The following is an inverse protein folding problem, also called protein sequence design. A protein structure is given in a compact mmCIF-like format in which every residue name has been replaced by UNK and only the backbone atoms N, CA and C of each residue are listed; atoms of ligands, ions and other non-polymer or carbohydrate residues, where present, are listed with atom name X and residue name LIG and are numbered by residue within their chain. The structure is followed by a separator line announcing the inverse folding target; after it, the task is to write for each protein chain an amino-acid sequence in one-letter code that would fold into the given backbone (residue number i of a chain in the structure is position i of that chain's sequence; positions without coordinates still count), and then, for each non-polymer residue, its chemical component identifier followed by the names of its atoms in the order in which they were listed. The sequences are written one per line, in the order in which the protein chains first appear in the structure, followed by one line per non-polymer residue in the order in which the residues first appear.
data_IF_963999783055
#
_entry.id   IF_963999783055
#
_cell.length_a   1.000
_cell.length_b   1.000
_cell.length_c   1.000
_cell.angle_alpha   90.00
_cell.angle_beta   90.00
_cell.angle_gamma   90.00
#
_symmetry.space_group_name_H-M   'P 1'
#
loop_
_entity.id
_entity.type
_entity.pdbx_description
1 polymer ?
#
# COMPACT_ATOMS: atom_id res chain seq x y z
N UNK A 1 88.84 -74.76 7.79
CA UNK A 1 88.43 -75.06 9.18
C UNK A 1 87.01 -73.64 9.37
N UNK A 2 86.25 -74.64 9.71
CA UNK A 2 85.19 -74.34 9.94
C UNK A 2 83.85 -73.07 8.90
N UNK A 3 83.12 -73.80 8.47
CA UNK A 3 81.90 -73.51 8.25
C UNK A 3 80.84 -73.03 9.27
N UNK A 4 79.90 -71.58 8.77
CA UNK A 4 78.29 -71.67 9.49
C UNK A 4 77.77 -71.08 8.49
N UNK A 5 77.02 -71.05 8.28
CA UNK A 5 75.60 -71.37 7.37
C UNK A 5 74.51 -70.49 8.22
N UNK A 6 73.46 -69.16 7.27
CA UNK A 6 72.17 -69.20 8.46
C UNK A 6 71.90 -67.89 7.67
N UNK A 7 70.86 -67.49 7.08
CA UNK A 7 69.63 -68.04 6.61
C UNK A 7 68.90 -66.78 6.55
N UNK A 8 68.33 -66.76 5.53
CA UNK A 8 67.55 -65.68 4.95
C UNK A 8 66.10 -65.00 5.79
N UNK A 9 65.52 -63.92 5.83
CA UNK A 9 64.21 -63.60 6.58
C UNK A 9 64.29 -61.78 6.09
N UNK A 10 63.36 -61.36 4.81
CA UNK A 10 63.11 -60.63 4.67
C UNK A 10 61.53 -60.52 5.52
N UNK A 11 61.77 -58.98 5.75
CA UNK A 11 60.51 -58.45 7.27
C UNK A 11 60.03 -57.82 6.58
N UNK A 12 58.56 -57.92 6.06
CA UNK A 12 58.06 -57.11 5.37
C UNK A 12 56.90 -56.14 6.46
N UNK A 13 56.89 -54.28 6.67
CA UNK A 13 56.14 -54.36 7.94
C UNK A 13 55.06 -54.43 7.47
N UNK A 14 53.94 -54.76 8.39
CA UNK A 14 52.51 -55.00 8.63
C UNK A 14 52.29 -53.73 8.93
N UNK A 15 51.23 -52.84 8.23
CA UNK A 15 50.33 -51.87 7.93
C UNK A 15 49.14 -51.88 8.29
N UNK A 16 49.46 -51.68 10.14
CA UNK A 16 48.28 -51.40 11.17
C UNK A 16 46.90 -50.38 10.17
N UNK A 17 46.01 -51.23 9.62
CA UNK A 17 45.30 -50.24 9.39
C UNK A 17 44.49 -49.37 10.83
N UNK A 18 44.40 -48.46 11.59
CA UNK A 18 43.62 -48.13 12.75
C UNK A 18 41.97 -48.31 12.19
N UNK A 19 41.14 -48.71 12.84
CA UNK A 19 39.91 -48.37 12.21
C UNK A 19 39.41 -46.97 12.84
N UNK A 20 39.20 -46.47 12.25
CA UNK A 20 38.41 -45.03 12.65
C UNK A 20 37.35 -45.48 13.69
N UNK A 21 37.45 -45.56 15.01
CA UNK A 21 36.11 -45.37 15.99
C UNK A 21 35.71 -44.06 15.47
N UNK A 22 34.09 -44.19 14.91
CA UNK A 22 33.45 -43.48 14.58
C UNK A 22 32.78 -42.99 16.19
N UNK A 23 32.83 -41.92 16.24
CA UNK A 23 32.00 -41.03 17.70
C UNK A 23 30.96 -41.86 18.01
N UNK A 24 30.33 -42.42 19.09
CA UNK A 24 29.39 -42.97 19.15
C UNK A 24 28.19 -41.91 19.73
N UNK A 25 27.32 -41.54 18.77
CA UNK A 25 25.97 -40.11 19.08
C UNK A 25 25.34 -40.79 19.73
N UNK A 26 24.61 -40.14 21.24
CA UNK A 26 23.69 -40.40 21.36
C UNK A 26 22.16 -39.58 20.90
N UNK A 27 21.23 -39.89 20.69
CA UNK A 27 19.63 -38.66 20.74
C UNK A 27 18.77 -39.16 21.33
N UNK A 28 18.51 -37.87 21.91
CA UNK A 28 16.92 -37.37 23.05
C UNK A 28 16.39 -36.98 22.63
N UNK A 29 15.11 -37.99 22.91
CA UNK A 29 13.81 -36.68 22.19
C UNK A 29 12.62 -37.36 23.27
N UNK A 30 11.54 -36.42 23.23
CA UNK A 30 10.33 -36.41 24.13
C UNK A 30 9.54 -36.69 23.25
N UNK A 31 8.48 -38.00 23.44
CA UNK A 31 7.12 -38.38 22.69
C UNK A 31 6.10 -37.70 22.73
N UNK A 32 4.83 -37.84 22.30
CA UNK A 32 3.61 -37.04 22.22
C UNK A 32 2.80 -37.03 23.88
N UNK A 33 3.38 -38.32 24.51
CA UNK A 33 2.94 -38.74 25.95
C UNK A 33 3.43 -38.17 26.85
N UNK A 34 4.72 -37.60 26.64
CA UNK A 34 5.89 -36.69 27.42
C UNK A 34 7.04 -37.54 28.29
N UNK A 35 6.84 -39.09 27.55
CA UNK A 35 8.15 -40.08 27.80
C UNK A 35 9.37 -39.42 27.07
N UNK A 36 10.57 -39.56 27.79
CA UNK A 36 11.87 -39.23 26.99
C UNK A 36 12.67 -40.67 26.81
N UNK A 37 12.73 -40.83 25.44
CA UNK A 37 13.65 -41.91 24.81
C UNK A 37 15.54 -41.37 24.42
N UNK A 38 15.96 -42.23 24.59
CA UNK A 38 17.32 -42.68 24.38
C UNK A 38 17.53 -43.23 23.35
N UNK A 39 18.48 -43.18 22.22
CA UNK A 39 18.65 -44.27 21.16
C UNK A 39 19.63 -43.33 20.78
N UNK A 40 20.92 -44.44 20.08
CA UNK A 40 21.57 -44.42 18.88
C UNK A 40 21.26 -43.86 17.09
N UNK A 41 19.47 -44.01 17.08
CA UNK A 41 18.97 -43.82 15.90
C UNK A 41 17.24 -43.29 16.24
N UNK A 42 17.09 -42.46 15.75
CA UNK A 42 15.55 -41.77 15.62
C UNK A 42 14.44 -42.21 15.36
N UNK A 43 13.69 -43.09 15.13
CA UNK A 43 12.59 -43.99 14.26
C UNK A 43 12.00 -42.39 13.59
N UNK A 44 11.31 -42.58 12.37
CA UNK A 44 11.22 -41.63 11.45
C UNK A 44 9.83 -41.57 11.82
N UNK A 45 8.91 -41.59 12.26
CA UNK A 45 7.53 -41.18 13.22
C UNK A 45 7.97 -40.22 14.38
N UNK A 46 9.04 -39.90 14.63
CA UNK A 46 9.63 -39.03 15.84
C UNK A 46 10.46 -37.67 15.63
N UNK A 47 11.01 -37.79 14.33
CA UNK A 47 11.70 -37.46 13.42
C UNK A 47 11.40 -35.72 13.14
N UNK A 48 9.94 -35.34 14.07
CA UNK A 48 9.48 -33.75 13.37
C UNK A 48 9.54 -33.33 15.05
N UNK A 49 9.82 -34.36 16.09
CA UNK A 49 10.27 -33.76 17.32
C UNK A 49 11.70 -32.92 18.16
N UNK A 50 11.36 -31.94 18.50
CA UNK A 50 12.76 -31.82 18.85
C UNK A 50 13.47 -33.09 20.06
N UNK A 51 14.93 -32.45 19.30
CA UNK A 51 16.18 -33.89 19.71
C UNK A 51 17.50 -33.11 20.23
N UNK A 52 17.91 -33.52 21.51
CA UNK A 52 19.24 -32.81 21.67
C UNK A 52 20.12 -34.42 21.15
N UNK A 53 21.24 -33.94 20.62
CA UNK A 53 22.33 -35.15 20.26
C UNK A 53 23.56 -35.16 21.24
N UNK A 54 23.92 -35.84 22.43
CA UNK A 54 24.72 -36.24 22.93
C UNK A 54 25.60 -37.04 22.94
N UNK A 55 27.02 -36.67 23.25
CA UNK A 55 28.28 -37.24 23.44
C UNK A 55 27.92 -38.66 24.43
N UNK A 56 28.93 -39.47 24.06
CA UNK A 56 29.09 -40.49 25.00
C UNK A 56 28.96 -40.39 26.40
N UNK A 57 29.46 -39.44 26.58
CA UNK A 57 30.00 -38.81 28.37
C UNK A 57 28.47 -37.85 28.80
N UNK A 58 27.33 -38.14 27.77
CA UNK A 58 26.39 -38.02 28.06
C UNK A 58 25.87 -36.25 27.94
N UNK A 59 27.01 -35.40 27.79
CA UNK A 59 27.19 -34.12 27.39
C UNK A 59 26.30 -33.68 26.07
N UNK A 60 25.35 -32.94 26.14
CA UNK A 60 24.87 -32.25 24.71
C UNK A 60 25.58 -31.95 23.66
N UNK A 61 26.06 -32.09 22.64
CA UNK A 61 26.71 -31.84 21.39
C UNK A 61 25.72 -30.58 20.44
N UNK A 62 24.60 -31.32 20.40
CA UNK A 62 23.77 -29.89 19.58
C UNK A 62 22.30 -30.36 20.14
N UNK A 63 21.64 -29.50 19.60
CA UNK A 63 19.84 -29.38 20.03
C UNK A 63 19.25 -29.24 18.60
N UNK A 64 18.73 -30.07 18.04
CA UNK A 64 17.90 -29.73 17.01
C UNK A 64 16.41 -29.26 17.52
N UNK A 65 16.04 -28.12 17.34
CA UNK A 65 14.42 -27.86 17.46
C UNK A 65 12.56 -28.65 17.34
N UNK A 66 12.11 -29.12 17.44
CA UNK A 66 11.01 -29.90 16.77
C UNK A 66 10.67 -28.78 15.25
N UNK A 67 9.75 -29.69 14.36
CA UNK A 67 9.21 -28.98 13.33
C UNK A 67 8.24 -28.41 13.93
N UNK A 68 8.38 -26.78 13.16
CA UNK A 68 7.44 -25.66 13.50
C UNK A 68 6.00 -26.45 13.62
N UNK A 69 5.22 -25.91 14.51
CA UNK A 69 3.51 -26.05 14.09
C UNK A 69 2.78 -25.38 12.67
N UNK A 70 2.18 -26.36 12.44
CA UNK A 70 1.61 -25.65 11.18
C UNK A 70 0.56 -24.23 11.06
N UNK A 71 0.29 -24.07 12.63
CA UNK A 71 -0.52 -23.07 12.81
C UNK A 71 0.99 -21.33 12.98
N UNK A 72 2.16 -21.79 13.66
CA UNK A 72 3.34 -20.88 13.47
C UNK A 72 3.94 -20.63 12.16
N UNK A 73 3.55 -21.57 11.40
CA UNK A 73 3.80 -21.49 10.06
C UNK A 73 3.03 -20.56 9.16
N UNK A 74 1.69 -21.00 9.39
CA UNK A 74 0.53 -19.54 8.81
C UNK A 74 0.77 -18.56 9.69
N UNK A 75 0.88 -18.38 10.97
CA UNK A 75 1.07 -17.20 11.13
C UNK A 75 2.49 -16.58 10.83
N UNK A 76 3.48 -16.90 10.56
CA UNK A 76 4.34 -16.29 10.02
C UNK A 76 4.30 -15.91 8.30
N UNK A 77 3.58 -17.08 7.31
CA UNK A 77 2.90 -16.71 6.64
C UNK A 77 2.41 -15.47 6.83
N UNK A 78 1.39 -15.64 7.30
CA UNK A 78 0.18 -14.80 7.33
C UNK A 78 0.92 -13.02 7.62
N UNK A 79 2.19 -12.72 8.31
CA UNK A 79 2.65 -11.76 9.19
C UNK A 79 3.87 -10.97 7.37
N UNK A 80 3.96 -12.22 6.95
CA UNK A 80 4.99 -11.90 5.39
C UNK A 80 4.62 -11.24 4.60
N UNK A 81 3.32 -12.03 4.68
CA UNK A 81 2.07 -11.17 3.54
C UNK A 81 1.66 -10.07 3.62
N UNK A 82 1.82 -9.53 4.70
CA UNK A 82 1.13 -8.41 5.63
C UNK A 82 2.07 -6.82 5.51
N UNK A 83 3.19 -7.82 5.88
CA UNK A 83 4.22 -6.72 5.42
C UNK A 83 5.11 -6.17 3.91
N UNK A 84 4.67 -7.65 3.04
CA UNK A 84 4.96 -7.32 1.68
C UNK A 84 3.78 -6.82 0.75
N UNK A 85 2.86 -6.39 1.67
CA UNK A 85 1.42 -5.65 0.89
C UNK A 85 1.86 -4.28 1.22
N UNK A 86 2.25 -4.44 3.01
CA UNK A 86 2.64 -2.96 3.43
C UNK A 86 3.98 -2.57 2.58
N UNK A 87 4.53 -2.50 2.05
CA UNK A 87 5.90 -2.46 1.88
C UNK A 87 5.70 -2.21 0.13
N UNK A 88 4.41 -3.45 -0.58
CA UNK A 88 4.13 -2.98 -1.89
C UNK A 88 3.60 -1.75 -2.15
N UNK A 89 2.28 -1.54 -1.25
CA UNK A 89 1.43 0.20 -0.96
C UNK A 89 2.68 1.07 -1.01
N UNK A 90 3.74 1.23 -0.16
CA UNK A 90 4.63 1.96 0.45
C UNK A 90 5.63 2.25 -1.15
N UNK A 91 6.42 1.38 -2.01
CA UNK A 91 6.32 1.41 -2.84
C UNK A 91 5.75 2.12 -4.29
N UNK A 92 4.39 1.82 -4.06
CA UNK A 92 3.56 2.39 -5.14
C UNK A 92 2.89 3.59 -4.92
N UNK A 93 2.96 3.97 -3.60
CA UNK A 93 3.07 5.71 -3.11
C UNK A 93 4.26 6.83 -3.50
N UNK A 94 5.43 5.46 -3.16
CA UNK A 94 6.77 6.67 -3.51
C UNK A 94 6.84 6.64 -5.35
N UNK A 95 6.49 5.45 -5.76
CA UNK A 95 6.34 5.98 -7.13
C UNK A 95 5.66 6.66 -7.91
N UNK A 96 3.99 6.67 -7.44
CA UNK A 96 3.26 7.82 -7.74
C UNK A 96 3.55 9.71 -7.48
N UNK A 97 4.01 9.78 -6.49
CA UNK A 97 5.12 10.72 -5.61
C UNK A 97 6.30 10.86 -6.56
N UNK A 98 7.06 9.96 -6.81
CA UNK A 98 8.14 10.30 -7.99
C UNK A 98 7.53 10.75 -9.72
N UNK A 99 6.42 10.39 -10.02
CA UNK A 99 6.22 10.75 -11.48
C UNK A 99 5.48 12.19 -11.02
N UNK A 100 4.44 11.89 -9.76
CA UNK A 100 3.94 13.61 -10.00
C UNK A 100 4.68 14.31 -9.66
N UNK A 101 5.95 14.22 -9.01
CA UNK A 101 7.07 15.01 -9.14
C UNK A 101 7.87 15.72 -10.56
N UNK A 102 7.98 14.52 -11.04
CA UNK A 102 8.58 14.75 -12.57
C UNK A 102 7.61 15.54 -13.16
N UNK A 103 6.26 15.44 -13.87
CA UNK A 103 5.16 15.85 -14.02
C UNK A 103 5.32 17.33 -13.81
N UNK A 104 5.10 17.99 -12.55
CA UNK A 104 5.43 19.18 -12.00
C UNK A 104 6.67 19.87 -12.60
N UNK A 105 7.50 19.31 -12.19
CA UNK A 105 8.84 19.54 -12.83
C UNK A 105 9.07 19.85 -14.50
N UNK A 106 8.46 19.39 -14.81
CA UNK A 106 8.24 19.47 -16.72
C UNK A 106 7.40 20.11 -17.41
N UNK A 107 5.77 20.57 -16.36
CA UNK A 107 4.74 21.15 -17.16
C UNK A 107 5.27 22.65 -16.55
N UNK A 108 6.13 22.85 -15.59
CA UNK A 108 6.09 24.16 -15.04
C UNK A 108 7.59 24.95 -14.68
N UNK A 109 7.96 25.80 -15.16
CA UNK A 109 9.28 26.85 -15.07
C UNK A 109 9.30 27.68 -13.98
N UNK A 110 8.23 28.20 -12.78
CA UNK A 110 8.06 28.92 -12.31
C UNK A 110 7.06 28.62 -11.37
N UNK A 111 6.96 28.94 -10.04
CA UNK A 111 5.89 29.04 -8.90
C UNK A 111 4.57 30.06 -9.59
N UNK A 112 4.81 31.11 -9.86
CA UNK A 112 4.60 32.03 -10.63
C UNK A 112 3.76 31.59 -11.96
N UNK A 113 3.93 30.32 -12.54
CA UNK A 113 3.45 30.10 -13.91
C UNK A 113 2.46 28.88 -12.98
N UNK A 114 2.38 28.28 -12.11
CA UNK A 114 1.35 27.58 -11.42
C UNK A 114 0.58 28.81 -11.15
N UNK A 115 0.87 29.40 -10.48
CA UNK A 115 -0.56 30.64 -9.81
C UNK A 115 -0.97 31.04 -11.01
N UNK A 116 -0.35 31.76 -12.21
CA UNK A 116 -0.91 31.99 -13.30
C UNK A 116 -1.93 31.34 -13.81
N UNK A 117 -1.71 29.97 -14.02
CA UNK A 117 -2.76 28.99 -14.46
C UNK A 117 -3.48 28.51 -13.59
N UNK A 118 -3.44 28.51 -11.98
CA UNK A 118 -4.40 28.68 -11.19
C UNK A 118 -5.47 29.63 -11.61
N UNK A 119 -5.11 30.64 -11.32
CA UNK A 119 -5.48 32.05 -10.91
C UNK A 119 -6.65 31.88 -12.31
N UNK A 120 -6.38 31.88 -13.53
CA UNK A 120 -6.93 31.38 -15.26
C UNK A 120 -7.70 30.92 -15.47
N UNK A 121 -7.32 29.67 -14.59
CA UNK A 121 -8.97 28.57 -14.50
C UNK A 121 -9.66 28.64 -13.20
N UNK A 122 -9.57 29.59 -12.18
CA UNK A 122 -10.37 30.31 -11.36
C UNK A 122 -11.09 31.07 -11.75
N UNK A 123 -10.90 32.14 -12.63
CA UNK A 123 -11.64 33.35 -13.39
C UNK A 123 -12.28 32.48 -14.52
N UNK A 124 -11.92 31.16 -14.72
CA UNK A 124 -12.71 30.86 -16.20
C UNK A 124 -14.29 30.33 -15.45
N UNK A 125 -13.84 29.78 -13.81
CA UNK A 125 -14.84 29.24 -13.01
C UNK A 125 -16.13 30.30 -12.72
N UNK A 126 -15.25 31.50 -12.40
CA UNK A 126 -16.05 32.46 -11.70
C UNK A 126 -17.14 32.80 -12.86
N UNK A 127 -16.30 33.50 -14.29
CA UNK A 127 -17.22 33.84 -15.16
C UNK A 127 -18.26 32.70 -16.03
N UNK A 128 -18.37 31.67 -15.60
CA UNK A 128 -19.44 31.16 -15.59
C UNK A 128 -20.48 31.01 -14.72
N UNK A 129 -20.09 31.45 -13.00
CA UNK A 129 -21.48 31.52 -12.04
C UNK A 129 -21.70 33.13 -12.29
N UNK A 130 -20.95 33.92 -12.83
CA UNK A 130 -21.34 35.10 -12.95
C UNK A 130 -22.61 34.84 -14.44
N UNK A 131 -22.68 34.80 -15.15
CA UNK A 131 -23.26 34.04 -16.40
C UNK A 131 -24.60 33.42 -15.45
N UNK A 132 -24.11 32.08 -14.96
CA UNK A 132 -25.71 31.91 -14.43
C UNK A 132 -26.11 32.70 -13.29
N UNK A 133 -25.53 33.76 -12.53
CA UNK A 133 -26.06 34.64 -11.79
C UNK A 133 -26.95 35.30 -12.74
N UNK A 134 -26.74 35.70 -13.59
CA UNK A 134 -27.28 36.93 -14.57
C UNK A 134 -28.43 36.17 -15.00
N UNK A 135 -28.67 34.64 -15.85
CA UNK A 135 -29.53 33.80 -15.93
C UNK A 135 -30.68 33.67 -14.76
N UNK A 136 -30.52 33.93 -13.93
CA UNK A 136 -31.27 33.66 -12.39
C UNK A 136 -31.84 35.31 -12.30
N UNK A 137 -30.95 36.42 -12.34
CA UNK A 137 -32.10 37.53 -12.22
C UNK A 137 -32.86 37.67 -13.73
N UNK A 138 -32.74 37.39 -14.53
CA UNK A 138 -33.46 37.44 -15.86
C UNK A 138 -34.81 36.13 -15.70
N UNK A 139 -34.42 35.04 -15.11
CA UNK A 139 -35.60 33.74 -14.75
C UNK A 139 -36.80 34.30 -13.65
N UNK A 140 -36.13 35.02 -12.71
CA UNK A 140 -36.45 35.70 -11.35
C UNK A 140 -37.68 36.81 -11.83
N UNK A 141 -37.50 38.05 -12.88
CA UNK A 141 -37.98 38.70 -13.53
C UNK A 141 -39.35 37.97 -14.49
N UNK A 142 -39.11 36.92 -15.55
CA UNK A 142 -39.81 36.25 -15.59
C UNK A 142 -41.03 35.62 -14.78
N UNK A 143 -40.43 35.33 -13.33
CA UNK A 143 -41.28 34.08 -12.35
C UNK A 143 -42.22 35.64 -12.10
N UNK A 144 -41.95 36.48 -11.66
CA UNK A 144 -42.60 37.57 -11.37
C UNK A 144 -43.49 38.20 -12.14
N UNK A 145 -43.57 38.09 -13.35
CA UNK A 145 -44.67 38.34 -14.45
C UNK A 145 -45.37 37.25 -14.88
N UNK A 146 -45.04 36.00 -14.28
CA UNK A 146 -46.12 34.70 -14.14
C UNK A 146 -46.72 34.70 -13.43
N UNK A 147 -46.60 35.45 -12.06
CA UNK A 147 -46.99 34.92 -10.92
C UNK A 147 -48.57 36.37 -11.08
N UNK A 148 -47.85 37.61 -11.23
CA UNK A 148 -48.88 38.54 -11.88
C UNK A 148 -50.09 38.28 -12.87
N UNK A 149 -49.20 37.58 -13.48
CA UNK A 149 -50.59 37.31 -14.39
C UNK A 149 -51.46 36.25 -14.24
N UNK A 150 -50.99 35.25 -13.80
CA UNK A 150 -51.88 34.23 -12.65
C UNK A 150 -52.42 35.12 -11.38
N UNK A 151 -52.34 35.74 -10.74
CA UNK A 151 -53.07 36.77 -10.13
C UNK A 151 -54.45 37.13 -10.59
N UNK A 152 -54.07 37.89 -12.15
CA UNK A 152 -54.47 38.79 -12.63
C UNK A 152 -56.05 38.08 -13.04
N UNK A 153 -55.96 36.53 -14.02
CA UNK A 153 -56.52 35.73 -14.17
C UNK A 153 -57.49 35.02 -13.07
N UNK A 154 -56.97 34.61 -12.00
CA UNK A 154 -57.38 34.22 -11.05
C UNK A 154 -58.56 35.22 -9.98
N UNK A 155 -58.14 36.31 -10.49
CA UNK A 155 -59.16 37.26 -9.57
C UNK A 155 -59.91 37.95 -10.56
N UNK A 156 -60.19 37.92 -11.70
CA UNK A 156 -61.24 37.50 -13.27
C UNK A 156 -62.17 36.53 -13.02
N UNK A 157 -61.83 35.34 -12.57
CA UNK A 157 -62.58 34.38 -12.65
C UNK A 157 -61.86 33.37 -13.80
N UNK A 158 -61.08 33.36 -14.26
CA UNK A 158 -60.34 33.15 -15.43
C UNK A 158 -59.48 31.71 -14.98
N UNK A 159 -59.48 31.03 -15.99
CA UNK A 159 -58.45 30.03 -15.91
C UNK A 159 -56.93 30.55 -15.75
N UNK A 160 -55.95 29.79 -15.09
CA UNK A 160 -54.59 30.51 -14.70
C UNK A 160 -53.63 29.11 -15.06
N UNK A 161 -53.96 28.33 -15.74
CA UNK A 161 -53.24 26.58 -15.49
C UNK A 161 -52.04 26.78 -15.99
N UNK A 162 -51.86 27.53 -17.61
CA UNK A 162 -51.05 27.99 -18.07
C UNK A 162 -50.22 29.17 -17.65
N UNK A 163 -50.64 29.87 -16.64
CA UNK A 163 -49.76 30.78 -15.27
C UNK A 163 -48.70 29.77 -14.87
N UNK A 164 -49.73 28.94 -14.21
CA UNK A 164 -48.80 27.86 -13.07
C UNK A 164 -48.26 26.67 -13.50
N UNK A 165 -48.18 26.53 -14.67
CA UNK A 165 -47.66 25.76 -15.35
C UNK A 165 -46.04 26.17 -15.35
N UNK A 166 -46.29 27.51 -16.39
CA UNK A 166 -45.16 28.22 -16.44
C UNK A 166 -44.50 29.06 -15.11
N UNK A 167 -44.70 29.18 -14.08
CA UNK A 167 -44.44 29.13 -12.60
C UNK A 167 -43.46 28.32 -12.19
N UNK A 168 -44.03 26.91 -12.22
CA UNK A 168 -43.20 25.57 -11.80
C UNK A 168 -42.01 25.46 -12.88
N UNK A 169 -41.96 25.87 -14.27
CA UNK A 169 -40.81 25.56 -15.19
C UNK A 169 -39.96 26.86 -14.88
N UNK A 170 -40.26 27.53 -14.39
CA UNK A 170 -39.51 28.95 -14.04
C UNK A 170 -38.80 28.76 -12.91
N UNK A 171 -39.57 28.37 -11.49
CA UNK A 171 -38.70 28.00 -10.44
C UNK A 171 -37.56 26.33 -10.82
N UNK A 172 -37.12 25.49 -11.10
CA UNK A 172 -37.32 24.76 -11.62
C UNK A 172 -35.66 25.04 -12.29
N UNK A 173 -35.92 26.08 -13.39
CA UNK A 173 -34.72 26.39 -13.93
C UNK A 173 -33.88 27.36 -12.85
N UNK A 174 -34.69 28.03 -11.96
CA UNK A 174 -33.62 28.78 -10.84
C UNK A 174 -32.47 28.03 -10.22
N UNK A 175 -33.51 26.81 -10.01
CA UNK A 175 -33.09 26.11 -9.06
C UNK A 175 -31.75 25.17 -9.37
N UNK A 176 -32.13 24.75 -10.95
CA UNK A 176 -31.00 24.05 -11.65
C UNK A 176 -29.79 25.32 -11.52
N UNK A 177 -29.84 26.44 -11.70
CA UNK A 177 -29.03 27.70 -11.95
C UNK A 177 -28.33 27.48 -10.68
N UNK A 178 -29.02 27.42 -9.52
CA UNK A 178 -28.64 27.74 -7.86
C UNK A 178 -27.55 26.36 -7.54
N UNK A 179 -27.64 25.36 -8.18
CA UNK A 179 -27.11 24.21 -8.11
C UNK A 179 -25.87 23.84 -8.78
N UNK A 180 -25.88 24.95 -10.08
CA UNK A 180 -24.95 24.84 -10.64
C UNK A 180 -23.71 25.61 -10.03
N UNK A 181 -23.79 26.93 -9.65
CA UNK A 181 -23.54 27.76 -9.09
C UNK A 181 -22.62 27.47 -7.68
N UNK A 182 -23.48 26.45 -6.66
CA UNK A 182 -23.31 25.63 -5.57
C UNK A 182 -21.85 24.37 -6.21
N UNK A 183 -22.34 23.49 -7.14
CA UNK A 183 -21.38 22.43 -7.45
C UNK A 183 -20.00 24.03 -8.18
N UNK A 184 -20.30 24.92 -9.37
CA UNK A 184 -18.89 25.59 -9.52
C UNK A 184 -18.04 26.07 -8.51
N UNK A 185 -18.79 26.31 -7.25
CA UNK A 185 -17.81 27.08 -5.87
C UNK A 185 -17.35 26.29 -5.64
N UNK A 186 -17.84 24.81 -5.04
CA UNK A 186 -16.87 23.25 -4.94
C UNK A 186 -15.91 23.39 -5.68
N UNK A 187 -16.27 23.21 -6.96
CA UNK A 187 -14.95 23.04 -8.18
C UNK A 187 -14.06 24.34 -8.21
N UNK A 188 -14.34 25.97 -7.77
CA UNK A 188 -13.17 26.36 -7.37
C UNK A 188 -12.05 26.10 -6.34
N UNK A 189 -13.05 25.95 -4.86
CA UNK A 189 -12.48 25.33 -3.90
C UNK A 189 -11.27 23.91 -3.77
N UNK A 190 -12.25 23.28 -4.55
CA UNK A 190 -11.10 22.31 -4.86
C UNK A 190 -10.02 22.49 -6.04
N UNK A 191 -10.41 23.39 -7.13
CA UNK A 191 -8.75 23.77 -7.71
C UNK A 191 -8.33 24.63 -7.29
N UNK A 192 -8.13 25.17 -6.24
CA UNK A 192 -7.54 26.26 -5.43
C UNK A 192 -6.56 25.21 -4.47
N UNK A 193 -7.37 24.12 -3.79
CA UNK A 193 -6.69 23.40 -2.85
C UNK A 193 -5.46 22.54 -3.27
N UNK A 194 -5.84 22.12 -5.09
CA UNK A 194 -5.00 21.38 -5.43
C UNK A 194 -3.70 22.38 -6.15
N UNK A 195 -4.00 23.26 -6.50
CA UNK A 195 -2.67 23.89 -7.02
C UNK A 195 -1.82 24.50 -5.54
N UNK A 196 -2.51 25.12 -4.83
CA UNK A 196 -1.83 25.04 -3.78
C UNK A 196 -0.47 23.76 -3.27
N UNK A 197 -1.02 22.65 -3.40
CA UNK A 197 -0.44 21.56 -2.72
C UNK A 197 0.48 21.30 -3.92
N UNK A 198 0.14 21.91 -5.21
CA UNK A 198 1.48 21.64 -6.13
C UNK A 198 2.43 22.90 -6.13
N UNK A 199 1.59 24.09 -5.79
CA UNK A 199 3.09 25.38 -5.47
C UNK A 199 3.91 24.72 -4.15
N UNK A 200 3.36 24.38 -2.93
CA UNK A 200 3.94 23.64 -1.91
C UNK A 200 5.04 22.72 -2.44
N UNK A 201 4.27 21.72 -3.28
CA UNK A 201 5.73 20.58 -3.66
C UNK A 201 6.57 20.94 -4.54
N UNK A 202 6.29 21.85 -5.21
CA UNK A 202 7.12 22.27 -6.19
C UNK A 202 8.19 23.29 -5.90
N UNK A 203 7.86 23.53 -4.62
CA UNK A 203 8.95 24.56 -3.96
C UNK A 203 9.97 23.77 -3.23
N UNK A 204 9.20 23.12 -2.28
CA UNK A 204 9.68 21.49 -1.96
C UNK A 204 10.91 21.06 -2.62
N UNK A 205 10.73 20.80 -4.04
CA UNK A 205 11.67 20.24 -4.98
C UNK A 205 12.86 21.21 -5.29
N UNK A 206 12.04 22.63 -5.41
CA UNK A 206 12.83 23.32 -5.68
C UNK A 206 14.22 23.56 -4.58
N UNK A 207 13.93 23.79 -3.66
CA UNK A 207 14.98 24.12 -2.45
C UNK A 207 15.84 22.81 -2.11
N UNK A 208 15.26 21.73 -2.52
CA UNK A 208 15.93 20.03 -2.28
C UNK A 208 17.03 19.92 -3.53
N UNK A 209 16.77 20.66 -4.64
CA UNK A 209 17.57 20.99 -5.33
C UNK A 209 18.79 22.06 -5.50
N UNK A 210 18.57 22.74 -4.64
CA UNK A 210 19.38 23.92 -4.41
C UNK A 210 20.30 23.36 -3.52
N UNK A 211 19.80 22.54 -2.34
CA UNK A 211 20.66 22.04 -1.36
C UNK A 211 21.61 21.24 -2.17
N UNK A 212 21.10 20.36 -2.90
CA UNK A 212 21.84 19.27 -3.79
C UNK A 212 23.43 19.24 -4.46
N UNK A 213 23.01 21.32 -4.49
CA UNK A 213 24.03 21.69 -5.88
C UNK A 213 24.87 22.30 -4.72
#
# INVERSE_FOLDING_TARGET
MKATVRLFQLVLPLCLALPVLGEARLYRWVDEHGNVHYSDHVPPEHAHQGRDVKSSDGRTLDRVAPARSREEIEAEKRQQQAEAETRRRLEEEAARQAEHDRVLRLTFSSVRDIERIRDDRIEALRGRIHLAEGRIVNLEGQLNQARQRAADLERSGRDADDAHERIQVLRARIEENQVFIATTEAEIATTEARYEADIERFQYLLRREAAER
#
